data_IF_540161541031
#
_entry.id   IF_540161541031
#
_cell.length_a   1.000
_cell.length_b   1.000
_cell.length_c   1.000
_cell.angle_alpha   90.00
_cell.angle_beta   90.00
_cell.angle_gamma   90.00
#
_symmetry.space_group_name_H-M   'P 1'
#
loop_
_entity.id
_entity.type
_entity.pdbx_description
1 polymer ?
#
# COMPACT_ATOMS: atom_id res chain seq x y z
N UNK A 1 4.42 1.34 -15.63
CA UNK A 1 4.30 2.00 -14.25
C UNK A 1 3.72 1.32 -13.34
N UNK A 2 3.09 -0.16 -13.46
CA UNK A 2 2.81 -1.29 -12.35
C UNK A 2 4.03 -0.91 -11.35
N UNK A 3 5.13 -1.40 -11.91
CA UNK A 3 6.74 -2.09 -10.88
C UNK A 3 7.21 -0.69 -9.98
N UNK A 4 7.01 0.34 -10.90
CA UNK A 4 6.85 2.12 -9.89
C UNK A 4 5.86 1.74 -8.39
N UNK A 5 4.78 1.61 -9.22
CA UNK A 5 3.57 2.06 -7.86
C UNK A 5 3.87 0.80 -6.87
N UNK A 6 4.51 -0.65 -7.56
CA UNK A 6 5.04 -1.68 -6.53
C UNK A 6 6.24 -0.83 -4.90
N UNK A 7 7.14 -0.29 -5.68
CA UNK A 7 8.65 -0.13 -5.33
C UNK A 7 8.19 1.32 -4.28
N UNK A 8 7.00 2.21 -4.87
CA UNK A 8 6.84 3.70 -3.98
C UNK A 8 5.86 2.86 -2.88
N UNK A 9 5.00 2.04 -3.19
CA UNK A 9 3.77 1.39 -1.87
C UNK A 9 4.67 0.74 -0.79
N UNK A 10 6.06 0.28 -1.39
CA UNK A 10 6.82 -0.87 -0.33
C UNK A 10 7.54 0.40 0.15
N UNK A 11 8.46 1.49 -0.29
CA UNK A 11 9.54 2.43 0.02
C UNK A 11 7.70 3.44 1.12
N UNK A 12 6.81 3.81 1.34
CA UNK A 12 6.02 4.52 2.23
C UNK A 12 5.80 3.37 3.27
N UNK A 13 5.58 2.10 2.83
CA UNK A 13 5.24 1.32 3.87
C UNK A 13 6.71 1.49 4.77
N UNK A 14 7.68 1.44 4.24
CA UNK A 14 8.72 1.33 5.49
C UNK A 14 9.03 2.45 6.26
N UNK A 15 8.90 3.39 5.26
CA UNK A 15 8.60 4.96 5.72
C UNK A 15 7.43 5.36 7.15
N UNK A 16 6.70 4.63 7.14
CA UNK A 16 5.86 4.56 8.43
C UNK A 16 4.96 5.38 8.64
N UNK A 17 5.32 6.98 8.64
CA UNK A 17 4.78 8.02 8.94
C UNK A 17 3.87 8.86 8.04
N UNK A 18 4.22 8.37 6.52
CA UNK A 18 3.66 8.81 5.29
C UNK A 18 2.30 8.08 4.72
N UNK A 19 1.32 8.07 5.28
CA UNK A 19 0.42 7.28 5.34
C UNK A 19 -0.46 8.75 3.86
N UNK A 20 -0.77 9.78 3.89
CA UNK A 20 -1.90 10.28 2.83
C UNK A 20 -0.44 10.08 1.61
N UNK A 21 0.41 9.76 1.62
CA UNK A 21 1.29 9.87 0.07
C UNK A 21 0.67 8.70 0.08
N UNK A 22 1.07 7.42 0.96
CA UNK A 22 0.72 5.93 0.87
C UNK A 22 -0.96 6.10 0.25
N UNK A 23 -1.50 6.36 -0.16
CA UNK A 23 -3.09 6.38 0.07
C UNK A 23 -3.03 6.51 -1.70
N UNK A 24 -2.60 7.92 -1.89
CA UNK A 24 -2.16 8.10 -3.10
C UNK A 24 -1.29 7.32 -3.85
N UNK A 25 -0.98 6.84 -3.46
CA UNK A 25 -0.09 5.20 -4.74
C UNK A 25 -0.82 4.43 -4.26
N UNK A 26 -1.65 4.09 -3.90
CA UNK A 26 -2.54 2.90 -3.50
C UNK A 26 -3.79 3.40 -5.05
N UNK A 27 -3.95 4.37 -4.40
CA UNK A 27 -4.90 5.23 -5.82
C UNK A 27 -4.34 4.48 -7.14
N UNK A 28 -2.92 5.29 -7.37
CA UNK A 28 -2.23 4.76 -8.50
C UNK A 28 -2.13 3.39 -8.72
N UNK A 29 -1.71 2.93 -8.17
CA UNK A 29 -1.37 1.87 -8.24
C UNK A 29 -2.63 0.76 -8.85
N UNK A 30 -3.88 0.69 -8.39
CA UNK A 30 -4.99 0.09 -8.61
C UNK A 30 -5.11 0.86 -10.05
N UNK A 31 -5.03 1.90 -10.47
CA UNK A 31 -5.20 2.89 -11.57
C UNK A 31 -4.08 2.29 -12.63
N UNK A 32 -3.34 2.01 -12.85
CA UNK A 32 -2.37 1.00 -13.44
C UNK A 32 -2.45 -0.36 -13.22
N UNK A 33 -3.42 -0.98 -13.05
CA UNK A 33 -3.82 -2.04 -12.61
C UNK A 33 -3.36 -2.87 -11.73
N UNK A 34 -2.68 -2.77 -10.67
CA UNK A 34 -2.80 -3.70 -9.60
C UNK A 34 -3.74 -4.07 -8.97
N UNK A 35 -3.55 -5.21 -8.41
CA UNK A 35 -4.88 -5.87 -7.50
C UNK A 35 -4.88 -5.44 -5.63
N UNK A 36 -6.08 -5.40 -5.37
CA UNK A 36 -6.02 -5.07 -4.29
C UNK A 36 -4.94 -6.23 -3.35
N UNK A 37 -4.84 -7.46 -3.81
CA UNK A 37 -4.20 -8.70 -3.50
C UNK A 37 -2.69 -8.38 -3.84
N UNK A 38 -1.97 -8.31 -4.67
CA UNK A 38 -0.98 -7.55 -4.90
C UNK A 38 -0.31 -6.34 -4.20
N UNK A 39 -1.48 -5.22 -4.17
CA UNK A 39 -0.97 -4.00 -3.42
C UNK A 39 -1.11 -4.67 -1.48
N UNK A 40 -1.63 -5.21 -1.28
CA UNK A 40 -2.23 -6.41 0.32
C UNK A 40 -0.53 -7.07 0.18
N UNK A 41 0.04 -7.94 -0.48
CA UNK A 41 0.98 -8.49 -0.82
C UNK A 41 1.91 -8.02 -0.43
N UNK A 42 2.79 -6.76 -1.31
CA UNK A 42 3.68 -5.85 -1.12
C UNK A 42 3.60 -5.09 0.77
N UNK A 43 2.23 -4.60 1.12
CA UNK A 43 2.62 -4.18 2.32
C UNK A 43 2.96 -5.75 3.32
N UNK A 44 2.34 -6.56 3.06
CA UNK A 44 3.00 -7.85 3.97
C UNK A 44 3.64 -8.57 4.29
N UNK A 45 4.77 -8.14 2.79
CA UNK A 45 5.84 -8.47 2.50
C UNK A 45 6.91 -7.38 3.69
N UNK A 46 6.55 -5.92 3.41
CA UNK A 46 7.47 -5.32 4.55
C UNK A 46 7.16 -5.58 6.05
N UNK A 47 6.56 -6.12 6.67
CA UNK A 47 6.52 -6.44 8.13
C UNK A 47 8.11 -7.18 8.23
N UNK A 48 8.48 -7.99 7.35
CA UNK A 48 9.25 -8.65 7.50
C UNK A 48 11.08 -7.70 7.82
N UNK A 49 10.75 -6.36 6.62
CA UNK A 49 11.94 -4.94 7.11
C UNK A 49 11.07 -4.43 7.58
N UNK A 50 10.67 -3.84 7.95
CA UNK A 50 9.98 -2.55 8.41
C UNK A 50 9.10 -3.00 9.74
N UNK A 51 8.90 -4.01 10.29
CA UNK A 51 8.49 -4.54 11.20
C UNK A 51 7.04 -4.49 11.27
N UNK A 52 5.89 -4.76 12.33
CA UNK A 52 4.46 -4.97 12.19
C UNK A 52 4.11 -3.79 12.73
N UNK A 53 4.17 -2.80 13.05
CA UNK A 53 3.64 -1.37 13.54
C UNK A 53 3.58 -0.58 12.36
N UNK A 54 4.39 -0.68 11.30
CA UNK A 54 4.61 0.27 10.10
C UNK A 54 3.43 -0.51 8.78
N UNK A 55 3.57 -1.87 9.31
CA UNK A 55 3.15 -2.35 7.69
C UNK A 55 1.37 -2.51 8.51
N UNK A 56 0.97 -2.21 9.41
CA UNK A 56 -0.21 -2.60 10.01
C UNK A 56 -1.00 -1.23 9.79
N UNK A 57 0.07 0.18 10.00
CA UNK A 57 -0.76 1.47 9.75
C UNK A 57 -0.97 1.78 8.26
N UNK A 58 -0.12 0.62 7.38
CA UNK A 58 0.12 0.86 6.15
C UNK A 58 -1.22 -0.08 5.31
N UNK A 59 -1.78 -1.36 6.37
CA UNK A 59 -2.81 -1.96 6.14
C UNK A 59 -3.86 -1.41 6.41
N UNK A 60 -4.10 -0.56 7.45
CA UNK A 60 -5.10 0.28 7.61
C UNK A 60 -5.51 1.44 6.35
N UNK A 61 -4.61 1.79 6.18
CA UNK A 61 -4.47 3.16 4.99
C UNK A 61 -5.19 2.57 3.68
N UNK A 62 -4.28 1.47 3.98
CA UNK A 62 -5.06 0.35 2.09
C UNK A 62 -6.34 0.25 2.12
N UNK A 63 -7.06 0.32 3.47
CA UNK A 63 -7.68 -0.56 3.17
C UNK A 63 -9.38 0.66 3.30
N UNK A 64 -8.73 1.96 3.85
CA UNK A 64 -10.01 2.71 3.79
C UNK A 64 -10.07 3.40 2.14
N UNK A 65 -8.77 3.30 1.64
CA UNK A 65 -9.11 3.39 -0.18
C UNK A 65 -9.53 2.29 -1.07
N UNK A 66 -9.26 1.09 -0.21
CA UNK A 66 -10.42 0.05 -0.79
C UNK A 66 -12.05 0.11 -0.57
N UNK A 67 -12.22 0.55 0.38
CA UNK A 67 -13.50 1.10 1.05
C UNK A 67 -13.98 2.02 0.19
N UNK A 68 -13.48 3.42 -0.14
CA UNK A 68 -13.49 4.29 -0.98
C UNK A 68 -13.34 4.13 -2.23
N UNK A 69 -13.21 3.33 -2.77
CA UNK A 69 -12.91 2.46 -4.27
C UNK A 69 -13.94 1.04 -4.75
N UNK A 70 -14.72 0.57 -3.41
CA UNK A 70 -16.24 -0.38 -3.53
C UNK A 70 -14.99 -1.59 -3.79
N UNK A 71 -14.37 -1.82 -3.33
CA UNK A 71 -13.32 -3.25 -2.95
C UNK A 71 -12.93 -3.50 -1.53
N UNK A 72 -14.17 -3.26 -0.86
CA UNK A 72 -14.14 -3.76 0.49
C UNK A 72 -14.55 -5.17 0.45
#
# INVERSE_FOLDING_TARGET
NREREIAVIGALTALGCALPQLKVHVHAGLNVGLTKDEIIAVINTMAAYAGFPATLNALFAAQEVFVERGLA
#
